data_IF_102209583002
#
_entry.id   IF_102209583002
#
_cell.length_a   1.000
_cell.length_b   1.000
_cell.length_c   1.000
_cell.angle_alpha   90.00
_cell.angle_beta   90.00
_cell.angle_gamma   90.00
#
_symmetry.space_group_name_H-M   'P 1'
#
loop_
_entity.id
_entity.type
_entity.pdbx_description
1 polymer ?
#
# COMPACT_ATOMS: atom_id res chain seq x y z
N UNK A 1 -7.70 0.66 4.26
CA UNK A 1 -6.45 0.13 3.57
C UNK A 1 -5.58 0.18 4.68
N UNK A 2 -4.12 -0.73 4.88
CA UNK A 2 -3.33 -0.94 5.92
C UNK A 2 -2.27 -1.14 4.69
N UNK A 3 -1.34 -0.77 5.39
CA UNK A 3 0.04 -1.04 4.38
C UNK A 3 1.61 -1.35 4.77
N UNK A 4 2.47 -1.99 4.23
CA UNK A 4 3.81 -1.97 4.50
C UNK A 4 4.81 -1.62 3.23
N UNK A 5 6.11 -1.59 4.06
CA UNK A 5 6.98 -1.51 2.64
C UNK A 5 8.77 -2.21 2.73
N UNK A 6 8.66 -2.71 2.16
CA UNK A 6 9.83 -3.52 2.29
C UNK A 6 11.32 -2.84 1.42
N UNK A 7 11.97 -2.85 2.23
CA UNK A 7 13.15 -1.61 1.58
C UNK A 7 13.99 -2.62 0.76
N UNK A 8 14.16 -4.10 1.00
CA UNK A 8 14.91 -5.28 0.56
C UNK A 8 14.22 -5.04 -1.44
N UNK A 9 13.05 -5.95 -1.00
CA UNK A 9 12.42 -5.41 -2.55
C UNK A 9 12.13 -4.10 -3.63
N UNK A 10 11.94 -3.25 -2.69
CA UNK A 10 11.49 -1.56 -2.82
C UNK A 10 10.03 -1.77 -3.32
N UNK A 11 9.46 -2.24 -2.63
CA UNK A 11 7.85 -2.35 -2.78
C UNK A 11 6.93 -2.53 -1.61
N UNK A 12 5.71 -1.87 -1.90
CA UNK A 12 4.75 -1.90 -1.01
C UNK A 12 4.31 -2.99 -1.21
N UNK A 13 3.33 -3.20 -0.23
CA UNK A 13 2.35 -4.22 0.09
C UNK A 13 1.19 -3.86 0.88
N UNK A 14 -0.20 -4.25 0.10
CA UNK A 14 -1.46 -3.58 0.99
C UNK A 14 -2.41 -4.74 1.22
N UNK A 15 -2.78 -4.24 2.56
CA UNK A 15 -4.11 -4.92 2.73
C UNK A 15 -5.56 -4.07 2.42
N UNK A 16 -6.49 -4.49 1.40
CA UNK A 16 -7.35 -3.82 0.81
C UNK A 16 -9.20 -4.65 1.40
N UNK A 17 -9.73 -3.28 2.34
CA UNK A 17 -10.94 -4.41 2.26
C UNK A 17 -12.03 -4.28 1.01
N UNK A 18 -12.34 -5.53 0.27
CA UNK A 18 -13.36 -5.69 -0.92
C UNK A 18 -14.40 -5.90 -0.13
N UNK A 19 -15.09 -5.67 0.59
CA UNK A 19 -16.78 -5.93 0.57
C UNK A 19 -17.37 -6.13 -0.22
N UNK A 20 -18.51 -6.53 -0.31
CA UNK A 20 -19.84 -6.33 -1.42
C UNK A 20 -20.11 -5.00 -1.50
N UNK A 21 -20.35 -4.24 -0.59
CA UNK A 21 -20.65 -2.86 -0.98
C UNK A 21 -18.84 -1.51 -0.99
N UNK A 22 -18.03 -2.19 -1.63
CA UNK A 22 -16.78 -1.59 -1.53
C UNK A 22 -16.94 -1.07 -2.82
N UNK A 23 -16.57 0.39 -3.06
CA UNK A 23 -16.83 1.32 -4.40
C UNK A 23 -15.71 0.76 -5.44
N UNK A 24 -14.72 0.28 -4.53
CA UNK A 24 -13.26 0.28 -4.98
C UNK A 24 -13.32 -0.78 -6.50
N UNK A 25 -12.88 -0.01 -7.91
CA UNK A 25 -13.21 -1.14 -9.06
C UNK A 25 -11.65 -2.01 -8.42
N UNK A 26 -11.92 -3.40 -9.44
CA UNK A 26 -11.43 -4.31 -9.81
C UNK A 26 -9.93 -3.74 -9.95
N UNK A 27 -8.78 -3.92 -8.98
CA UNK A 27 -7.63 -3.14 -8.75
C UNK A 27 -6.44 -4.00 -9.57
N UNK A 28 -6.04 -5.41 -10.11
CA UNK A 28 -4.99 -5.90 -10.48
C UNK A 28 -5.18 -5.30 -11.66
N UNK A 29 -3.50 -5.95 -12.38
CA UNK A 29 -3.48 -4.85 -13.81
C UNK A 29 -3.64 -3.88 -14.62
N UNK A 30 -3.50 -2.92 -13.36
CA UNK A 30 -3.98 -0.81 -13.94
C UNK A 30 -2.70 -0.22 -13.07
N UNK A 31 -2.18 0.65 -13.87
CA UNK A 31 -1.62 1.42 -13.18
C UNK A 31 -1.95 2.44 -11.60
N UNK A 32 -1.49 2.34 -11.04
CA UNK A 32 -1.86 2.90 -10.04
C UNK A 32 -0.90 3.97 -9.37
N UNK A 33 -1.26 4.96 -8.44
CA UNK A 33 -0.17 5.89 -7.94
C UNK A 33 -0.81 5.78 -6.43
N UNK A 34 0.47 5.40 -5.21
CA UNK A 34 -0.01 5.46 -3.89
C UNK A 34 0.74 6.56 -3.22
N UNK A 35 0.03 6.79 -2.37
CA UNK A 35 1.00 7.95 -1.84
C UNK A 35 0.86 7.96 -0.45
N UNK A 36 1.99 7.95 0.31
CA UNK A 36 1.51 8.42 2.05
C UNK A 36 2.71 9.92 2.33
N UNK A 37 1.84 10.03 3.37
CA UNK A 37 2.91 11.09 4.12
C UNK A 37 3.04 11.42 5.66
N UNK A 38 3.75 12.04 5.56
CA UNK A 38 3.84 12.21 8.12
C UNK A 38 4.19 13.53 8.10
N UNK A 39 3.71 14.28 9.17
CA UNK A 39 4.95 15.39 9.42
C UNK A 39 6.41 15.08 10.44
N UNK A 40 7.31 15.74 9.53
CA UNK A 40 8.23 15.48 10.45
C UNK A 40 9.61 16.49 10.63
N UNK A 41 9.36 17.09 11.63
CA UNK A 41 10.48 17.97 12.04
C UNK A 41 9.54 19.38 11.58
N UNK A 42 8.20 19.87 11.79
CA UNK A 42 7.50 20.80 11.67
C UNK A 42 7.53 20.71 9.95
N UNK A 43 7.14 19.87 9.16
CA UNK A 43 7.22 20.05 7.54
C UNK A 43 6.94 18.65 7.01
N UNK A 44 5.48 18.89 6.06
CA UNK A 44 5.29 17.68 5.93
C UNK A 44 6.27 17.03 4.76
N UNK A 45 6.45 15.72 4.55
CA UNK A 45 6.90 15.22 3.71
C UNK A 45 5.68 13.98 3.18
N UNK A 46 5.76 13.86 1.87
CA UNK A 46 5.42 12.62 1.31
C UNK A 46 6.13 11.87 0.31
N UNK A 47 5.44 10.61 0.13
CA UNK A 47 6.33 10.06 -0.91
C UNK A 47 4.95 9.46 -1.84
N UNK A 48 5.50 8.95 -2.96
CA UNK A 48 4.53 9.01 -4.35
C UNK A 48 5.32 8.02 -5.22
N UNK A 49 4.75 6.31 -4.84
CA UNK A 49 5.07 5.67 -5.97
C UNK A 49 3.92 5.28 -6.85
N UNK A 50 4.24 5.42 -8.15
CA UNK A 50 3.60 5.39 -9.09
C UNK A 50 4.12 3.52 -10.02
N UNK A 51 2.91 3.26 -10.39
CA UNK A 51 3.53 1.77 -10.94
C UNK A 51 2.44 0.59 -11.41
N UNK A 52 2.21 -0.82 -10.90
CA UNK A 52 0.86 -1.33 -10.70
C UNK A 52 0.63 -2.41 -9.61
N UNK A 53 -0.29 -2.30 -9.90
CA UNK A 53 -0.97 -3.74 -8.59
C UNK A 53 -0.53 -5.15 -9.22
N UNK A 54 -0.20 -5.93 -8.63
CA UNK A 54 -0.01 -7.08 -8.74
C UNK A 54 -0.36 -8.28 -7.23
N UNK A 55 -1.77 -8.98 -8.06
CA UNK A 55 -2.23 -9.55 -6.39
C UNK A 55 -1.51 -10.69 -5.86
N UNK A 56 -0.96 -11.05 -4.57
CA UNK A 56 -0.12 -11.56 -4.05
C UNK A 56 0.02 -13.00 -4.32
N UNK A 57 -1.47 -13.63 -4.84
CA UNK A 57 -1.91 -14.64 -5.14
C UNK A 57 -1.74 -14.93 -6.26
N UNK A 58 -0.87 -14.25 -7.44
CA UNK A 58 -1.03 -14.73 -8.43
C UNK A 58 0.35 -15.76 -9.15
N UNK A 59 0.76 -16.61 -9.36
CA UNK A 59 1.71 -17.56 -9.43
C UNK A 59 2.97 -16.87 -10.03
N UNK A 60 3.12 -16.00 -10.75
CA UNK A 60 4.24 -14.82 -11.21
C UNK A 60 5.36 -14.27 -9.83
N UNK A 61 4.55 -14.26 -9.08
CA UNK A 61 5.51 -13.32 -8.16
C UNK A 61 4.62 -13.59 -6.47
N UNK A 62 4.03 -14.76 -6.27
CA UNK A 62 3.32 -15.41 -5.05
C UNK A 62 4.94 -15.71 -3.87
N UNK A 63 5.62 -16.32 -4.72
CA UNK A 63 7.25 -16.59 -4.03
C UNK A 63 7.60 -15.41 -3.42
N UNK A 64 8.19 -14.69 -3.92
CA UNK A 64 8.58 -12.96 -4.07
C UNK A 64 7.80 -12.59 -2.78
N UNK A 65 6.23 -12.16 -2.99
CA UNK A 65 5.54 -11.59 -2.05
C UNK A 65 5.49 -12.25 -0.99
N UNK A 66 5.17 -13.47 -1.02
CA UNK A 66 5.34 -14.31 0.52
C UNK A 66 6.80 -14.09 1.16
N UNK A 67 7.97 -14.01 0.60
CA UNK A 67 9.37 -13.70 1.25
C UNK A 67 8.93 -11.81 2.13
N UNK A 68 8.63 -11.39 0.93
CA UNK A 68 8.11 -9.73 1.29
C UNK A 68 7.47 -8.79 2.44
N UNK A 69 6.66 -10.16 2.39
CA UNK A 69 5.33 -10.31 3.55
C UNK A 69 5.90 -10.62 4.94
N UNK A 70 7.08 -11.42 4.23
CA UNK A 70 7.90 -11.75 5.99
C UNK A 70 8.35 -10.47 6.12
N UNK A 71 8.91 -9.77 5.95
CA UNK A 71 9.51 -8.61 6.18
C UNK A 71 8.56 -7.42 6.90
N UNK A 72 7.92 -7.38 5.78
CA UNK A 72 6.64 -6.30 6.12
C UNK A 72 5.44 -6.33 7.29
N UNK A 73 5.45 -5.97 8.66
CA UNK A 73 4.60 -5.40 9.46
C UNK A 73 2.96 -5.20 8.98
N UNK A 74 2.02 -5.26 8.26
CA UNK A 74 0.76 -4.73 7.83
C UNK A 74 0.07 -4.77 8.76
N UNK A 75 -0.27 -3.46 9.31
CA UNK A 75 -1.30 -3.27 10.94
C UNK A 75 -2.67 -3.98 10.49
N UNK A 76 -3.07 -4.58 11.51
CA UNK A 76 -4.69 -4.69 11.45
C UNK A 76 -5.32 -4.13 12.58
N UNK A 77 -6.53 -3.52 11.93
CA UNK A 77 -6.67 -1.84 12.57
C UNK A 77 -8.41 -2.88 12.43
N UNK A 78 -9.00 -2.54 13.34
CA UNK A 78 -10.23 -2.57 14.01
C UNK A 78 -11.31 -1.29 13.29
N UNK A 79 -11.56 -1.18 12.51
CA UNK A 79 -12.42 0.23 11.91
C UNK A 79 -13.66 0.17 11.05
N UNK A 80 -14.38 -1.48 11.15
CA UNK A 80 -15.15 -2.35 10.24
C UNK A 80 -16.66 -1.45 10.35
N UNK A 81 -16.59 -1.21 11.87
CA UNK A 81 -18.20 -1.65 12.94
C UNK A 81 -18.68 -2.71 12.94
N UNK A 82 -17.93 -3.64 12.52
CA UNK A 82 -18.35 -4.99 12.33
C UNK A 82 -17.02 -5.66 13.02
N UNK A 83 -16.77 -7.11 13.59
CA UNK A 83 -15.79 -8.13 14.05
C UNK A 83 -14.84 -7.94 12.60
N UNK A 84 -13.42 -7.62 12.61
CA UNK A 84 -12.29 -7.77 11.74
C UNK A 84 -12.31 -8.69 10.79
N UNK A 85 -12.26 -10.29 11.41
CA UNK A 85 -12.70 -11.60 11.09
C UNK A 85 -13.86 -11.70 9.75
N UNK A 86 -14.69 -10.73 9.85
CA UNK A 86 -15.88 -10.92 8.66
C UNK A 86 -15.65 -9.75 7.38
N UNK A 87 -14.39 -9.36 7.79
CA UNK A 87 -14.36 -8.40 6.46
C UNK A 87 -13.22 -9.32 5.71
N UNK A 88 -13.73 -9.15 4.02
CA UNK A 88 -12.99 -9.89 3.11
C UNK A 88 -11.89 -8.80 2.60
N UNK A 89 -10.64 -9.30 2.54
CA UNK A 89 -9.38 -9.07 2.54
C UNK A 89 -8.84 -9.32 1.50
N UNK A 90 -8.20 -8.45 0.43
CA UNK A 90 -7.46 -8.67 -0.81
C UNK A 90 -6.03 -8.28 -0.57
N UNK A 91 -5.05 -8.90 -1.10
CA UNK A 91 -3.53 -8.46 -0.78
C UNK A 91 -2.96 -8.35 -2.01
N UNK A 92 -2.09 -7.49 -2.06
CA UNK A 92 -1.27 -6.73 -3.20
C UNK A 92 -0.19 -6.34 -3.27
N UNK A 93 0.69 -6.35 -4.17
CA UNK A 93 1.79 -5.87 -4.18
C UNK A 93 1.75 -4.42 -5.25
N UNK A 94 2.47 -3.14 -4.81
CA UNK A 94 3.03 -2.48 -5.63
C UNK A 94 4.41 -3.03 -6.39
N UNK A 95 4.27 -2.81 -7.49
CA UNK A 95 5.71 -2.55 -8.30
C UNK A 95 6.21 -1.33 -9.06
N UNK A 96 6.27 -0.37 -7.99
CA UNK A 96 6.98 0.88 -8.67
C UNK A 96 7.47 0.97 -9.85
N UNK A 97 6.97 1.84 -10.99
CA UNK A 97 8.05 2.44 -11.79
C UNK A 97 8.88 3.28 -11.80
N UNK A 98 7.73 4.08 -10.78
CA UNK A 98 8.62 5.41 -9.86
C UNK A 98 8.30 5.59 -8.68
N UNK A 99 9.52 6.43 -7.68
CA UNK A 99 9.20 6.51 -6.32
C UNK A 99 10.02 7.60 -5.89
N UNK A 100 8.73 8.67 -5.33
CA UNK A 100 9.72 9.92 -5.30
C UNK A 100 9.22 10.82 -3.87
N UNK A 101 10.22 11.32 -3.58
CA UNK A 101 10.01 12.40 -2.26
C UNK A 101 10.02 13.65 -2.28
N UNK A 102 8.29 14.08 -2.01
CA UNK A 102 8.33 15.61 -1.89
C UNK A 102 8.70 16.11 -0.25
N UNK A 103 9.26 17.26 0.06
CA UNK A 103 8.77 18.15 1.27
C UNK A 103 8.38 19.39 1.31
N UNK A 104 7.32 19.71 2.12
CA UNK A 104 6.96 20.78 2.22
C UNK A 104 8.14 21.85 1.94
N UNK A 105 7.80 23.00 0.89
CA UNK A 105 8.74 24.49 1.03
C UNK A 105 8.56 25.14 2.16
N UNK A 106 9.08 25.30 3.26
CA UNK A 106 8.61 26.57 4.01
C UNK A 106 8.46 27.83 3.18
N UNK A 107 7.31 28.40 2.99
CA UNK A 107 6.44 29.82 2.46
C UNK A 107 7.34 30.79 3.27
N UNK A 108 8.11 31.66 3.52
CA UNK A 108 7.85 32.94 3.98
C UNK A 108 7.48 33.97 3.52
N UNK A 109 6.46 34.44 4.34
CA UNK A 109 5.24 35.49 3.74
C UNK A 109 5.99 36.95 4.18
#
# INVERSE_FOLDING_TARGET
MSYGYDDVANAFYFRLAVDSDSEKPPLPDRPVTFVTYDEVDDAWHSVVASGRLVATDDSEVATDALEGLSRVGIPLVDVFGRPTADVQFEFYRLDPDSLTGRREASVEV
#
